data_IF_837072848283
#
_entry.id   IF_837072848283
#
_cell.length_a   1.000
_cell.length_b   1.000
_cell.length_c   1.000
_cell.angle_alpha   90.00
_cell.angle_beta   90.00
_cell.angle_gamma   90.00
#
_symmetry.space_group_name_H-M   'P 1'
#
loop_
_entity.id
_entity.type
_entity.pdbx_description
1 polymer ?
#
# COMPACT_ATOMS: atom_id res chain seq x y z
N UNK A 1 50.17 -1.00 3.60
CA UNK A 1 49.22 -0.10 3.22
C UNK A 1 48.14 -0.73 3.76
N UNK A 2 47.47 -0.26 5.24
CA UNK A 2 46.41 -0.83 5.89
C UNK A 2 45.58 -0.90 4.35
N UNK A 3 44.60 -1.68 4.01
CA UNK A 3 43.56 -1.85 3.11
C UNK A 3 42.70 -1.51 4.14
N UNK A 4 42.06 -0.26 3.71
CA UNK A 4 40.56 -0.23 4.84
C UNK A 4 39.36 -0.26 4.08
N UNK A 5 39.14 -1.94 4.59
CA UNK A 5 37.95 -2.79 4.00
C UNK A 5 36.86 -1.49 4.57
N UNK A 6 36.54 -1.13 3.37
CA UNK A 6 35.38 -0.48 3.53
C UNK A 6 33.84 -0.93 3.73
N UNK A 7 33.80 -1.45 5.21
CA UNK A 7 32.67 -1.76 5.53
C UNK A 7 31.11 -1.50 4.26
N UNK A 8 31.02 -2.45 3.32
CA UNK A 8 29.76 -2.20 2.30
C UNK A 8 28.84 -2.28 2.41
N UNK A 9 27.89 -1.13 3.25
CA UNK A 9 26.93 -0.95 3.93
C UNK A 9 25.72 -1.14 3.20
N UNK A 10 25.00 -1.97 3.53
CA UNK A 10 23.61 -2.11 2.52
C UNK A 10 22.87 -0.50 2.07
N UNK A 11 23.17 0.09 1.17
CA UNK A 11 21.98 1.35 0.76
C UNK A 11 20.69 1.60 0.60
N UNK A 12 20.41 0.06 0.77
CA UNK A 12 18.53 -0.17 0.37
C UNK A 12 18.21 0.06 2.05
N UNK A 13 17.04 0.83 2.10
CA UNK A 13 16.04 0.65 3.19
C UNK A 13 15.46 -0.38 3.10
N UNK A 14 15.37 -0.84 4.45
CA UNK A 14 14.36 -2.16 4.93
C UNK A 14 13.04 -2.17 4.29
N UNK A 15 12.65 -3.11 3.85
CA UNK A 15 11.32 -2.84 2.98
C UNK A 15 10.09 -2.44 4.04
N UNK A 16 9.29 -1.38 3.26
CA UNK A 16 7.90 -0.85 4.60
C UNK A 16 7.47 -2.46 5.12
N UNK A 17 7.28 -2.26 6.51
CA UNK A 17 6.80 -2.97 7.28
C UNK A 17 5.48 -3.74 6.83
N UNK A 18 4.74 -3.05 6.49
CA UNK A 18 3.16 -3.41 6.15
C UNK A 18 3.54 -4.71 5.08
N UNK A 19 4.35 -4.75 4.38
CA UNK A 19 4.59 -5.76 3.43
C UNK A 19 4.10 -7.35 4.11
N UNK A 20 4.43 -7.35 5.61
CA UNK A 20 4.07 -8.01 5.91
C UNK A 20 2.38 -8.91 6.20
N UNK A 21 1.66 -8.04 6.19
CA UNK A 21 0.33 -7.69 6.19
C UNK A 21 -0.13 -8.47 4.33
N UNK A 22 0.38 -8.58 3.09
CA UNK A 22 -0.01 -9.46 2.40
C UNK A 22 0.60 -10.96 2.07
N UNK A 23 -0.49 -11.32 3.10
CA UNK A 23 -0.37 -12.76 2.85
C UNK A 23 -1.61 -13.47 2.36
N UNK A 24 -1.41 -14.66 1.76
CA UNK A 24 -2.69 -15.32 1.17
C UNK A 24 -3.83 -14.96 1.90
N UNK A 25 -4.00 -15.52 3.06
CA UNK A 25 -4.64 -15.49 3.75
C UNK A 25 -5.75 -14.34 3.89
N UNK A 26 -4.72 -13.41 4.25
CA UNK A 26 -5.83 -11.75 4.07
C UNK A 26 -5.87 -11.09 3.11
N UNK A 27 -5.37 -11.69 1.85
CA UNK A 27 -6.11 -11.63 0.44
C UNK A 27 -7.38 -12.13 -0.21
N UNK A 28 -7.35 -13.29 0.53
CA UNK A 28 -8.99 -13.82 0.44
C UNK A 28 -9.67 -13.74 1.58
N UNK A 29 -9.42 -12.90 2.79
CA UNK A 29 -10.33 -12.13 3.77
C UNK A 29 -10.64 -10.96 2.71
N UNK A 30 -10.09 -9.96 2.17
CA UNK A 30 -10.13 -8.38 1.52
C UNK A 30 -11.31 -9.35 0.23
N UNK A 31 -11.06 -10.58 -0.09
CA UNK A 31 -11.87 -10.28 -1.52
C UNK A 31 -12.95 -11.54 -1.03
N UNK A 32 -13.66 -11.73 -0.07
CA UNK A 32 -14.59 -12.00 0.70
C UNK A 32 -15.61 -11.22 1.17
N UNK A 33 -14.74 -10.20 1.78
CA UNK A 33 -15.17 -8.82 2.09
C UNK A 33 -15.93 -8.44 1.41
N UNK A 34 -14.90 -7.73 -0.05
CA UNK A 34 -15.62 -7.62 -1.17
C UNK A 34 -17.18 -7.89 -1.69
N UNK A 35 -16.94 -9.34 -1.69
CA UNK A 35 -18.50 -10.03 -2.23
C UNK A 35 -19.36 -9.96 -1.41
N UNK A 36 -19.38 -9.70 -0.02
CA UNK A 36 -20.32 -9.65 0.79
C UNK A 36 -20.50 -8.40 0.69
N UNK A 37 -19.92 -7.61 0.71
CA UNK A 37 -20.25 -5.89 0.37
C UNK A 37 -20.65 -5.43 -0.87
N UNK A 38 -20.91 -6.09 -1.86
CA UNK A 38 -20.88 -5.85 -3.35
C UNK A 38 -20.24 -4.52 -3.34
N UNK A 39 -19.00 -4.50 -3.32
CA UNK A 39 -18.01 -3.58 -3.90
C UNK A 39 -18.48 -2.05 -3.45
N UNK A 40 -19.25 -1.92 -2.89
CA UNK A 40 -18.81 -0.62 -1.41
C UNK A 40 -18.01 -0.38 -0.71
N UNK A 41 -17.61 0.79 -0.49
CA UNK A 41 -16.55 1.54 -0.25
C UNK A 41 -16.18 0.68 1.25
N UNK A 42 -15.25 -0.18 0.94
CA UNK A 42 -14.58 -0.74 2.35
C UNK A 42 -14.17 0.21 3.42
N UNK A 43 -13.99 1.27 3.73
CA UNK A 43 -13.46 2.42 4.61
C UNK A 43 -14.84 2.24 5.38
N UNK A 44 -16.17 2.87 5.08
CA UNK A 44 -17.58 2.48 5.67
C UNK A 44 -17.95 1.27 6.47
N UNK A 45 -17.55 0.11 5.95
CA UNK A 45 -18.08 -1.08 6.36
C UNK A 45 -16.90 -1.57 7.84
N UNK A 46 -17.58 -2.38 8.75
CA UNK A 46 -17.64 -3.15 9.68
C UNK A 46 -16.84 -4.26 9.27
N UNK A 47 -15.30 -4.45 9.19
CA UNK A 47 -15.16 -5.92 9.11
C UNK A 47 -15.68 -6.80 9.26
N UNK A 48 -15.45 -6.84 11.22
CA UNK A 48 -15.78 -7.74 11.83
C UNK A 48 -16.89 -8.50 11.71
N UNK A 49 -18.01 -7.51 11.60
CA UNK A 49 -19.42 -8.25 11.52
C UNK A 49 -19.51 -8.58 9.96
N UNK A 50 -19.30 -8.59 9.12
CA UNK A 50 -19.43 -8.52 7.83
C UNK A 50 -18.38 -10.13 7.78
N UNK A 51 -17.20 -10.23 8.52
CA UNK A 51 -16.46 -11.78 8.30
C UNK A 51 -16.38 -12.28 9.75
N UNK A 52 -17.53 -12.31 10.32
CA UNK A 52 -17.24 -12.73 11.88
C UNK A 52 -17.60 -14.07 11.97
N UNK A 53 -17.58 -15.20 10.92
CA UNK A 53 -17.26 -16.61 10.43
C UNK A 53 -16.26 -16.98 9.99
N UNK A 54 -15.31 -15.91 9.77
CA UNK A 54 -13.88 -16.13 9.57
C UNK A 54 -13.41 -16.28 10.74
N UNK A 55 -11.74 -16.84 10.92
CA UNK A 55 -11.00 -16.94 11.91
C UNK A 55 -9.66 -15.86 11.39
N UNK A 56 -8.51 -15.50 12.78
CA UNK A 56 -7.72 -14.68 11.96
C UNK A 56 -7.87 -13.13 11.29
N UNK A 57 -9.01 -12.88 11.20
CA UNK A 57 -9.47 -11.57 10.61
C UNK A 57 -8.82 -10.24 11.43
N UNK A 58 -7.89 -9.60 10.89
CA UNK A 58 -7.11 -8.87 11.20
C UNK A 58 -7.71 -7.52 11.79
N UNK A 59 -7.07 -6.62 12.99
CA UNK A 59 -7.16 -5.73 13.71
C UNK A 59 -6.73 -4.33 12.97
N UNK A 60 -6.38 -4.58 12.00
CA UNK A 60 -6.05 -3.22 10.61
C UNK A 60 -7.38 -3.46 9.67
N UNK A 61 -7.61 -2.57 8.94
CA UNK A 61 -8.68 -2.30 7.49
C UNK A 61 -7.72 -3.02 6.75
N UNK A 62 -8.68 -4.28 6.27
CA UNK A 62 -8.10 -5.26 5.03
C UNK A 62 -8.15 -4.29 3.71
N UNK A 63 -8.88 -3.32 3.56
CA UNK A 63 -8.93 -2.04 2.44
C UNK A 63 -7.25 -1.84 2.24
N UNK A 64 -6.41 -1.73 2.99
CA UNK A 64 -4.98 -1.26 3.48
C UNK A 64 -4.35 -2.71 1.77
N UNK A 65 -5.08 -3.49 1.87
CA UNK A 65 -4.36 -4.62 0.80
C UNK A 65 -4.89 -4.33 -1.12
N UNK A 66 -6.20 -3.41 -0.65
CA UNK A 66 -6.36 -3.41 -2.04
C UNK A 66 -5.04 -2.61 -3.12
N UNK A 67 -4.76 -3.10 -3.90
CA UNK A 67 -4.51 -2.17 -4.76
C UNK A 67 -4.19 -0.97 -5.15
N UNK A 68 -2.87 -0.13 -4.71
CA UNK A 68 -3.33 1.44 -4.76
C UNK A 68 -3.92 1.60 -6.16
N UNK A 69 -4.88 2.44 -5.76
CA UNK A 69 -5.72 2.94 -7.51
C UNK A 69 -4.38 3.79 -8.31
N UNK A 70 -4.00 3.13 -9.20
CA UNK A 70 -3.35 4.01 -10.58
C UNK A 70 -3.75 5.20 -11.25
N UNK A 71 -4.29 6.41 -10.32
CA UNK A 71 -4.70 7.18 -10.97
C UNK A 71 -3.87 8.01 -11.44
N UNK A 72 -1.56 7.51 -11.19
CA UNK A 72 -1.03 8.87 -11.37
C UNK A 72 -0.73 9.50 -12.96
N UNK A 73 -1.55 9.40 -13.41
CA UNK A 73 -2.11 10.46 -14.81
C UNK A 73 -2.87 11.37 -14.11
N UNK A 74 -2.12 12.08 -12.71
CA UNK A 74 -2.79 13.62 -12.93
C UNK A 74 -2.12 14.53 -14.42
N UNK A 75 -3.26 14.97 -14.80
CA UNK A 75 -2.86 15.80 -16.16
C UNK A 75 -2.65 17.53 -16.10
N UNK A 76 -1.82 17.56 -14.52
CA UNK A 76 -1.58 18.34 -13.98
C UNK A 76 -0.03 18.78 -13.91
N UNK A 77 0.95 18.61 -15.03
CA UNK A 77 2.04 18.95 -15.15
C UNK A 77 2.54 19.40 -16.02
N UNK A 78 1.57 19.79 -17.22
CA UNK A 78 2.05 20.63 -18.04
C UNK A 78 2.37 21.93 -18.40
N UNK A 79 2.46 22.98 -17.02
CA UNK A 79 2.74 23.89 -17.20
C UNK A 79 3.49 24.38 -15.37
N UNK A 80 4.84 24.23 -15.45
CA UNK A 80 5.41 25.21 -15.16
C UNK A 80 7.36 24.93 -15.28
N UNK A 81 7.72 24.83 -16.44
CA UNK A 81 8.99 25.33 -17.09
C UNK A 81 8.97 26.09 -17.88
N UNK A 82 7.81 27.21 -17.89
CA UNK A 82 8.42 28.47 -18.92
C UNK A 82 7.77 29.25 -18.18
N UNK A 83 8.65 29.81 -17.35
CA UNK A 83 9.21 31.41 -16.78
C UNK A 83 10.27 31.73 -15.73
N UNK A 84 11.21 32.18 -15.51
CA UNK A 84 11.47 34.02 -16.71
C UNK A 84 12.95 33.50 -17.15
N UNK A 85 13.04 34.49 -18.36
CA UNK A 85 14.25 35.07 -18.72
C UNK A 85 14.48 36.43 -17.70
N UNK A 86 15.61 36.86 -17.32
CA UNK A 86 16.17 38.31 -16.99
C UNK A 86 16.66 38.46 -15.89
N UNK A 87 17.81 38.49 -15.44
CA UNK A 87 18.33 39.65 -14.80
C UNK A 87 19.81 39.69 -15.08
#
# INVERSE_FOLDING_TARGET
MEEEEAELRNPFPSPPSHYKNYTNHNIQLLSLLRERTEDVDLTSVNQYDVLSDQQDVPDWPLSQLEKPRVDWITEKDTTLLMAKPGM
#
